data_IF_922008990969
#
_entry.id   IF_922008990969
#
_cell.length_a   1.000
_cell.length_b   1.000
_cell.length_c   1.000
_cell.angle_alpha   90.00
_cell.angle_beta   90.00
_cell.angle_gamma   90.00
#
_symmetry.space_group_name_H-M   'P 1'
#
loop_
_entity.id
_entity.type
_entity.pdbx_description
1 polymer ?
#
# COMPACT_ATOMS: atom_id res chain seq x y z
N UNK A 1 -15.40 -11.67 15.27
CA UNK A 1 -15.00 -10.16 15.51
C UNK A 1 -15.02 -10.14 14.05
N UNK A 2 -16.16 -9.42 13.36
CA UNK A 2 -16.08 -8.85 11.86
C UNK A 2 -15.18 -7.57 11.68
N UNK A 3 -14.15 -7.70 10.77
CA UNK A 3 -13.43 -6.55 10.20
C UNK A 3 -13.96 -5.47 9.17
N UNK A 4 -13.96 -4.32 9.51
CA UNK A 4 -14.63 -3.72 8.60
C UNK A 4 -13.13 -3.19 7.78
N UNK A 5 -13.14 -3.60 6.44
CA UNK A 5 -12.30 -3.26 5.53
C UNK A 5 -12.72 -2.18 4.50
N UNK A 6 -12.23 -1.08 4.27
CA UNK A 6 -12.77 0.11 3.34
C UNK A 6 -11.63 -0.03 2.38
N UNK A 7 -12.36 -0.55 0.91
CA UNK A 7 -11.43 0.00 -0.78
C UNK A 7 -11.50 1.40 -0.78
N UNK A 8 -10.41 1.70 -0.99
CA UNK A 8 -10.57 3.73 -1.41
C UNK A 8 -9.81 3.18 -3.08
N UNK A 9 -10.32 3.82 -3.45
CA UNK A 9 -9.66 4.73 -5.13
C UNK A 9 -9.66 5.92 -4.98
N UNK A 10 -8.12 6.17 -5.24
CA UNK A 10 -7.48 7.55 -5.45
C UNK A 10 -7.35 7.80 -6.53
N UNK A 11 -8.04 8.96 -7.13
CA UNK A 11 -7.85 9.86 -8.30
C UNK A 11 -8.45 11.25 -8.12
N UNK A 12 -6.99 11.59 -8.25
CA UNK A 12 -6.93 13.08 -8.24
C UNK A 12 -6.50 13.52 -7.09
N UNK A 13 -5.70 15.03 -6.91
CA UNK A 13 -5.57 15.33 -5.82
C UNK A 13 -6.40 15.68 -4.49
N UNK A 14 -7.31 16.36 -5.03
CA UNK A 14 -8.54 16.91 -4.06
C UNK A 14 -9.76 15.93 -3.57
N UNK A 15 -9.84 14.59 -4.87
CA UNK A 15 -10.65 14.18 -4.59
C UNK A 15 -10.09 12.53 -3.49
N UNK A 16 -8.54 12.11 -3.89
CA UNK A 16 -8.18 11.57 -2.49
C UNK A 16 -8.83 12.26 -1.57
N UNK A 17 -8.21 13.15 -0.71
CA UNK A 17 -8.42 13.55 0.43
C UNK A 17 -10.25 13.29 0.24
N UNK A 18 -10.95 14.05 -0.02
CA UNK A 18 -12.76 13.65 -0.19
C UNK A 18 -12.85 11.84 0.64
N UNK A 19 -12.33 11.19 -0.25
CA UNK A 19 -12.52 9.85 -0.25
C UNK A 19 -11.90 9.54 0.92
N UNK A 20 -10.53 9.88 1.59
CA UNK A 20 -10.24 9.32 2.60
C UNK A 20 -10.84 9.71 3.89
N UNK A 21 -11.47 11.11 3.75
CA UNK A 21 -12.12 11.38 4.63
C UNK A 21 -13.35 10.95 5.14
N UNK A 22 -14.46 10.61 3.94
CA UNK A 22 -15.65 9.50 3.78
C UNK A 22 -15.28 7.96 4.83
N UNK A 23 -14.05 7.30 3.83
CA UNK A 23 -13.53 6.27 4.96
C UNK A 23 -13.62 6.39 6.13
N UNK A 24 -12.70 7.35 6.54
CA UNK A 24 -12.87 7.52 8.05
C UNK A 24 -14.26 7.77 8.87
N UNK A 25 -14.80 8.28 8.20
CA UNK A 25 -16.04 8.34 9.16
C UNK A 25 -17.04 7.01 9.27
N UNK A 26 -16.80 5.85 8.10
CA UNK A 26 -17.25 4.77 8.21
C UNK A 26 -16.69 3.90 9.30
N UNK A 27 -15.27 4.56 9.94
CA UNK A 27 -14.86 3.86 11.16
C UNK A 27 -13.69 2.43 10.87
N UNK A 28 -13.11 2.46 9.59
CA UNK A 28 -13.08 1.01 9.28
C UNK A 28 -11.77 0.25 10.54
N UNK A 29 -11.84 -0.86 9.95
CA UNK A 29 -10.19 -1.09 10.64
C UNK A 29 -9.23 -1.40 9.57
N UNK A 30 -9.13 -1.77 8.69
CA UNK A 30 -8.81 -1.69 7.51
C UNK A 30 -8.69 -0.60 6.69
N UNK A 31 -8.09 -0.27 5.85
CA UNK A 31 -7.65 0.74 4.69
C UNK A 31 -7.50 -0.08 3.47
N UNK A 32 -7.86 -0.74 2.44
CA UNK A 32 -7.55 -1.68 1.36
C UNK A 32 -6.83 -0.19 -0.16
N UNK A 33 -6.05 -0.04 -0.36
CA UNK A 33 -5.29 0.75 -1.23
C UNK A 33 -5.07 -0.25 -2.84
N UNK A 34 -5.77 -0.29 -3.74
CA UNK A 34 -5.55 -0.79 -4.94
C UNK A 34 -4.56 0.00 -6.09
N UNK A 35 -3.40 -0.84 -5.83
CA UNK A 35 -2.73 0.24 -7.16
C UNK A 35 -2.87 1.86 -6.74
N UNK A 36 -2.75 2.46 -6.03
CA UNK A 36 -3.04 3.97 -5.57
C UNK A 36 -2.35 4.78 -6.40
N UNK A 37 -0.54 4.38 -6.98
CA UNK A 37 -0.33 5.15 -7.95
C UNK A 37 0.06 4.74 -9.17
N UNK A 38 -0.99 4.22 -9.89
CA UNK A 38 -1.21 3.36 -10.57
C UNK A 38 -1.08 4.70 -12.34
N UNK A 39 -1.58 6.04 -11.98
CA UNK A 39 -0.95 7.13 -12.39
C UNK A 39 0.37 7.88 -12.28
N UNK A 40 1.11 7.85 -13.47
CA UNK A 40 2.74 7.91 -13.38
C UNK A 40 3.01 9.61 -13.09
N UNK A 41 2.32 10.32 -12.35
CA UNK A 41 2.46 11.68 -12.42
C UNK A 41 3.39 11.56 -10.86
N UNK A 42 4.64 11.47 -10.95
CA UNK A 42 5.23 11.78 -9.26
C UNK A 42 4.94 12.36 -8.33
N UNK A 43 4.00 13.55 -8.22
CA UNK A 43 3.13 14.44 -7.68
C UNK A 43 2.58 13.83 -7.36
N UNK A 44 1.56 13.56 -7.81
CA UNK A 44 0.13 12.23 -7.06
C UNK A 44 1.11 11.20 -5.73
N UNK A 45 2.02 10.39 -6.70
CA UNK A 45 2.45 9.79 -5.80
C UNK A 45 3.00 10.21 -4.54
N UNK A 46 4.01 11.58 -4.54
CA UNK A 46 4.28 11.75 -3.09
C UNK A 46 3.19 12.38 -2.23
N UNK A 47 1.99 12.35 -3.05
CA UNK A 47 0.57 12.86 -2.34
C UNK A 47 0.27 11.89 -1.37
N UNK A 48 0.22 10.49 -2.29
CA UNK A 48 -0.09 9.39 -1.67
C UNK A 48 0.36 8.98 -0.59
N UNK A 49 1.84 8.86 -1.26
CA UNK A 49 2.76 8.36 0.57
C UNK A 49 2.76 9.31 1.53
N UNK A 50 2.48 10.52 1.30
CA UNK A 50 1.98 11.64 2.62
C UNK A 50 0.57 10.92 3.32
N UNK A 51 -0.57 11.17 2.53
CA UNK A 51 -1.43 10.40 3.14
C UNK A 51 -1.38 9.01 3.59
N UNK A 52 -0.35 7.82 3.09
CA UNK A 52 -0.75 6.54 4.05
C UNK A 52 0.46 7.32 5.20
N UNK A 53 1.22 7.68 5.39
CA UNK A 53 1.87 7.89 6.39
C UNK A 53 1.18 8.56 7.43
N UNK A 54 0.46 9.73 7.11
CA UNK A 54 -0.10 10.35 7.80
C UNK A 54 -1.52 9.18 8.73
N UNK A 55 -1.96 8.60 7.95
CA UNK A 55 -2.74 7.34 8.39
C UNK A 55 -2.37 6.75 9.56
N UNK A 56 -0.99 6.31 8.98
CA UNK A 56 -0.44 5.38 9.92
C UNK A 56 0.12 5.98 11.15
N UNK A 57 -0.57 6.85 11.58
CA UNK A 57 -0.16 7.29 12.86
C UNK A 57 -2.05 7.60 13.71
N UNK A 58 -2.73 6.72 12.74
CA UNK A 58 -4.31 6.73 13.26
C UNK A 58 -4.09 5.60 14.19
N UNK A 59 -3.55 4.53 13.75
CA UNK A 59 -3.49 2.96 14.52
C UNK A 59 -4.39 2.48 13.28
N UNK A 60 -5.18 2.29 12.08
CA UNK A 60 -5.61 1.92 11.27
C UNK A 60 -4.62 1.46 10.56
N UNK A 61 -5.12 0.01 10.21
CA UNK A 61 -4.17 -0.82 9.47
C UNK A 61 -4.43 -0.84 7.75
N UNK A 62 -3.33 -0.29 7.22
CA UNK A 62 -3.08 -0.13 5.87
C UNK A 62 -2.63 -1.11 5.11
N UNK A 63 -3.61 -1.69 4.06
CA UNK A 63 -3.42 -2.82 3.19
C UNK A 63 -2.88 -2.11 1.84
N UNK A 64 -1.78 -2.12 0.92
CA UNK A 64 -1.82 -1.15 -0.10
C UNK A 64 -1.40 -2.61 -1.14
N UNK A 65 -1.64 -3.06 -2.40
CA UNK A 65 -1.85 -3.43 -3.51
C UNK A 65 -1.12 -2.98 -4.79
N UNK A 66 0.28 -3.18 -4.79
CA UNK A 66 0.87 -2.23 -5.78
C UNK A 66 1.64 -3.24 -6.61
N UNK A 67 2.51 -3.25 -7.69
CA UNK A 67 3.46 -3.80 -8.51
C UNK A 67 4.55 -2.95 -8.92
N UNK A 68 4.24 -1.74 -8.03
CA UNK A 68 5.56 -0.22 -7.77
C UNK A 68 6.10 -0.52 -6.72
N UNK A 69 7.75 -1.32 -6.96
CA UNK A 69 8.74 -1.63 -5.70
C UNK A 69 8.91 -0.05 -5.17
N UNK A 70 9.26 0.93 -5.79
CA UNK A 70 9.95 2.11 -5.37
C UNK A 70 8.69 2.72 -4.44
N UNK A 71 7.41 2.70 -4.99
CA UNK A 71 6.08 3.15 -4.08
C UNK A 71 6.34 2.35 -2.70
N UNK A 72 6.08 0.82 -2.81
CA UNK A 72 5.96 0.19 -2.17
C UNK A 72 7.36 0.13 -0.85
N UNK A 73 8.46 0.38 -1.12
CA UNK A 73 9.76 0.84 -0.03
C UNK A 73 9.68 2.00 0.25
N UNK A 74 8.68 3.09 0.06
CA UNK A 74 8.43 3.95 0.79
C UNK A 74 7.50 4.25 2.00
N UNK A 75 6.84 3.37 2.25
CA UNK A 75 5.19 3.06 2.72
C UNK A 75 4.82 1.45 3.81
N UNK A 76 6.14 0.74 3.29
CA UNK A 76 5.54 -0.73 3.94
C UNK A 76 6.46 -0.79 4.83
N UNK A 77 6.28 -1.27 5.93
CA UNK A 77 6.43 -1.80 6.58
C UNK A 77 6.38 -3.17 7.30
N UNK A 78 5.49 -3.95 6.51
CA UNK A 78 5.73 -5.41 6.39
C UNK A 78 5.34 -5.72 4.65
N UNK A 79 5.87 -6.48 4.23
CA UNK A 79 5.87 -6.79 2.48
C UNK A 79 4.84 -8.26 2.59
N UNK A 80 4.37 -8.48 1.39
CA UNK A 80 3.98 -10.13 0.73
C UNK A 80 4.03 -9.81 -0.18
N UNK A 81 4.87 -10.93 -0.74
CA UNK A 81 5.12 -11.02 -2.84
C UNK A 81 4.21 -12.04 -3.08
N UNK A 82 3.27 -11.81 -3.94
CA UNK A 82 2.32 -12.66 -4.06
C UNK A 82 2.55 -13.44 -5.36
N UNK A 83 2.61 -14.24 -5.91
CA UNK A 83 2.57 -14.83 -7.01
C UNK A 83 1.63 -16.09 -7.68
N UNK A 84 0.78 -15.88 -8.52
CA UNK A 84 0.01 -16.64 -9.13
C UNK A 84 -0.96 -17.24 -8.05
N UNK A 85 -1.48 -15.87 -6.98
CA UNK A 85 -2.43 -15.92 -6.01
C UNK A 85 -1.58 -17.00 -4.69
N UNK A 86 -1.01 -17.09 -4.39
CA UNK A 86 0.05 -17.33 -3.43
C UNK A 86 0.80 -16.50 -2.83
N UNK A 87 0.85 -17.00 -1.56
CA UNK A 87 2.13 -15.77 -0.91
C UNK A 87 3.74 -16.83 -1.44
N UNK A 88 3.96 -16.55 -1.56
CA UNK A 88 5.58 -16.56 -2.44
C UNK A 88 6.96 -16.48 -1.00
N UNK A 89 6.50 -14.83 -0.29
CA UNK A 89 7.57 -14.18 0.67
C UNK A 89 6.95 -13.29 1.34
N UNK A 90 6.51 -13.18 2.95
CA UNK A 90 6.34 -12.40 3.68
C UNK A 90 7.80 -11.98 4.58
N UNK A 91 8.14 -10.77 4.74
CA UNK A 91 8.81 -10.58 5.74
C UNK A 91 8.39 -8.80 6.38
N UNK A 92 9.45 -7.93 6.86
CA UNK A 92 9.35 -6.98 7.48
C UNK A 92 9.81 -6.33 6.15
N UNK A 93 10.40 -4.75 5.88
CA UNK A 93 10.35 -4.11 4.93
C UNK A 93 11.92 -4.27 4.47
N UNK A 94 12.55 -5.12 5.70
CA UNK A 94 14.05 -5.63 4.98
C UNK A 94 14.11 -6.39 3.87
N UNK A 95 13.09 -7.09 4.01
CA UNK A 95 12.66 -8.15 2.55
C UNK A 95 13.14 -7.21 1.12
N UNK A 96 13.28 -6.22 1.10
CA UNK A 96 13.40 -5.10 -0.23
C UNK A 96 14.65 -5.18 -0.24
N UNK A 97 15.37 -5.42 0.85
CA UNK A 97 17.06 -5.27 0.78
C UNK A 97 17.79 -6.72 1.04
N UNK A 98 17.11 -7.18 1.58
CA UNK A 98 17.21 -8.90 1.70
C UNK A 98 16.56 -9.67 1.43
N UNK A 99 15.87 -10.31 -0.25
CA UNK A 99 14.87 -11.13 -0.05
C UNK A 99 15.16 -12.18 0.25
N UNK A 100 14.63 -13.49 0.75
CA UNK A 100 14.74 -14.66 1.01
C UNK A 100 14.41 -15.76 0.33
N UNK A 101 14.16 -15.22 -0.58
CA UNK A 101 13.59 -16.52 -1.87
C UNK A 101 13.30 -15.74 -3.20
N UNK A 102 14.31 -16.69 -4.31
CA UNK A 102 14.52 -16.31 -5.37
C UNK A 102 13.91 -15.20 -6.44
N UNK A 103 12.44 -16.00 -6.32
CA UNK A 103 11.25 -15.13 -6.83
C UNK A 103 11.46 -14.08 -6.72
N UNK A 104 11.35 -13.51 -5.39
CA UNK A 104 11.67 -12.49 -4.40
C UNK A 104 12.70 -11.41 -5.32
N UNK A 105 13.76 -12.09 -5.20
CA UNK A 105 14.98 -11.42 -5.35
C UNK A 105 15.28 -11.26 -7.07
N UNK A 106 14.81 -11.85 -7.64
CA UNK A 106 14.30 -11.68 -9.43
C UNK A 106 13.35 -10.73 -9.49
N UNK A 107 12.07 -10.52 -9.05
CA UNK A 107 11.57 -9.75 -8.84
C UNK A 107 11.62 -8.43 -8.67
N UNK A 108 12.60 -7.85 -7.49
CA UNK A 108 13.24 -6.93 -7.15
C UNK A 108 14.27 -6.31 -8.41
N UNK A 109 14.59 -7.44 -9.09
CA UNK A 109 15.81 -6.65 -10.29
C UNK A 109 15.08 -6.26 -11.44
N UNK A 110 14.26 -6.10 -11.27
CA UNK A 110 13.09 -5.73 -12.85
C UNK A 110 12.75 -4.51 -12.57
#
# INVERSE_FOLDING_TARGET
MVTKAWPLQLSGGQQQRVAIARALMMKPDVLLFDEPTAALDPEITNQVVSIIKELSGTGITQVVVTHEVDFAKKIASHVLYLEKGYIVEHGTSDSFVNPQTPEFAEYLTH
#
